data_IF_064366876026
#
_entry.id   IF_064366876026
#
_cell.length_a   1.000
_cell.length_b   1.000
_cell.length_c   1.000
_cell.angle_alpha   90.00
_cell.angle_beta   90.00
_cell.angle_gamma   90.00
#
_symmetry.space_group_name_H-M   'P 1'
#
loop_
_entity.id
_entity.type
_entity.pdbx_description
1 polymer ?
#
# COMPACT_ATOMS: atom_id res chain seq x y z
N UNK A 1 -10.04 -16.23 10.28
CA UNK A 1 -9.33 -15.97 9.42
C UNK A 1 -9.30 -14.27 8.81
N UNK A 2 -7.89 -13.99 8.84
CA UNK A 2 -7.44 -12.40 8.52
C UNK A 2 -8.47 -12.12 7.13
N UNK A 3 -8.92 -13.34 6.41
CA UNK A 3 -9.51 -13.09 5.04
C UNK A 3 -8.45 -12.39 4.16
N UNK A 4 -8.45 -12.35 2.46
CA UNK A 4 -7.55 -11.97 1.61
C UNK A 4 -7.75 -10.67 1.65
N UNK A 5 -8.67 -10.21 1.75
CA UNK A 5 -9.28 -8.46 1.92
C UNK A 5 -8.37 -7.68 2.37
N UNK A 6 -7.66 -7.97 3.43
CA UNK A 6 -7.09 -6.50 3.71
C UNK A 6 -5.32 -6.73 3.48
N UNK A 7 -4.87 -7.90 2.93
CA UNK A 7 -4.10 -8.07 2.08
C UNK A 7 -3.50 -6.92 0.92
N UNK A 8 -5.36 -7.05 0.20
CA UNK A 8 -5.45 -6.66 -0.67
C UNK A 8 -5.05 -5.61 -0.71
N UNK A 9 -6.03 -4.47 0.31
CA UNK A 9 -6.20 -2.94 0.39
C UNK A 9 -4.64 -2.78 1.10
N UNK A 10 -3.96 -3.52 1.90
CA UNK A 10 -2.59 -2.89 1.83
C UNK A 10 -1.56 -2.60 1.04
N UNK A 11 -1.96 -3.74 -0.48
CA UNK A 11 -0.98 -3.60 -1.60
C UNK A 11 -1.48 -2.84 -2.65
N UNK A 12 -2.51 -2.75 -2.43
CA UNK A 12 -2.74 -1.53 -3.69
C UNK A 12 -2.64 -0.72 -4.10
N UNK A 13 -2.18 0.52 -2.90
CA UNK A 13 -1.32 1.50 -2.89
C UNK A 13 0.31 1.32 -4.05
N UNK A 14 0.55 -0.19 -3.62
CA UNK A 14 2.17 -0.37 -3.67
C UNK A 14 2.10 -0.27 -5.84
N UNK A 15 0.51 -1.28 -5.69
CA UNK A 15 0.60 -1.69 -7.00
C UNK A 15 0.23 -0.14 -7.96
N UNK A 16 -0.98 0.54 -7.11
CA UNK A 16 -1.06 2.36 -7.90
C UNK A 16 0.29 2.55 -8.14
N UNK A 17 1.28 2.73 -7.29
CA UNK A 17 2.50 3.82 -7.14
C UNK A 17 2.86 3.06 -8.09
N UNK A 18 3.37 1.44 -8.83
CA UNK A 18 4.58 0.97 -10.16
C UNK A 18 3.53 1.24 -11.20
N UNK A 19 2.39 1.29 -11.53
CA UNK A 19 1.37 1.60 -13.06
C UNK A 19 1.57 3.01 -13.05
N UNK A 20 0.83 3.53 -12.40
CA UNK A 20 0.61 4.96 -12.41
C UNK A 20 1.87 5.71 -11.92
N UNK A 21 2.63 5.76 -11.58
CA UNK A 21 4.00 6.79 -11.11
C UNK A 21 4.76 6.35 -12.55
N UNK A 22 5.22 5.05 -13.02
CA UNK A 22 5.79 5.02 -14.33
C UNK A 22 4.84 5.79 -15.27
N UNK A 23 3.35 5.40 -15.29
CA UNK A 23 3.18 6.48 -16.53
C UNK A 23 3.20 8.01 -16.38
N UNK A 24 3.27 8.42 -15.17
CA UNK A 24 3.42 9.78 -15.03
C UNK A 24 4.64 10.25 -15.40
N UNK A 25 6.15 9.03 -15.09
CA UNK A 25 6.89 9.65 -15.46
C UNK A 25 7.29 9.54 -17.38
N UNK A 26 6.64 9.06 -18.06
CA UNK A 26 6.67 8.73 -19.55
C UNK A 26 5.64 9.90 -19.84
N UNK A 27 4.95 10.57 -18.77
CA UNK A 27 4.06 11.68 -19.60
C UNK A 27 3.13 10.97 -20.46
N UNK A 28 2.80 9.52 -20.06
CA UNK A 28 1.21 8.97 -20.91
C UNK A 28 -0.10 9.21 -20.11
N UNK A 29 0.08 10.05 -18.76
CA UNK A 29 -1.30 10.58 -17.87
C UNK A 29 -0.83 11.61 -18.09
N UNK A 30 -2.34 12.21 -17.69
CA UNK A 30 -2.63 13.80 -17.65
C UNK A 30 -2.01 14.03 -16.34
N UNK A 31 -2.05 12.92 -15.31
CA UNK A 31 -1.45 13.26 -13.43
C UNK A 31 0.04 13.43 -13.33
N UNK A 32 1.06 14.68 -12.72
CA UNK A 32 2.24 14.63 -12.29
C UNK A 32 2.28 13.84 -11.04
N UNK A 33 3.99 13.27 -11.44
CA UNK A 33 4.47 12.33 -10.44
C UNK A 33 4.24 12.69 -9.07
N UNK A 34 4.02 13.99 -9.02
CA UNK A 34 4.16 14.39 -7.16
C UNK A 34 2.51 13.84 -6.93
N UNK A 35 1.56 14.53 -7.60
CA UNK A 35 0.14 14.17 -7.62
C UNK A 35 0.03 12.26 -6.94
N UNK A 36 0.38 11.60 -8.45
CA UNK A 36 0.04 10.72 -8.27
C UNK A 36 0.99 9.52 -6.74
N UNK A 37 2.01 10.23 -6.42
CA UNK A 37 2.99 9.70 -4.95
C UNK A 37 2.34 10.00 -4.13
N UNK A 38 1.37 11.48 -4.04
CA UNK A 38 1.26 11.86 -3.21
C UNK A 38 -0.36 10.97 -2.77
N UNK A 39 -1.38 10.59 -3.45
CA UNK A 39 -2.01 9.99 -3.78
C UNK A 39 -1.85 8.61 -3.05
N UNK A 40 -0.46 8.05 -3.45
CA UNK A 40 -0.38 6.76 -3.11
C UNK A 40 -0.03 7.16 -1.48
N UNK A 41 0.45 7.47 -0.64
CA UNK A 41 0.58 7.88 0.78
C UNK A 41 -0.64 8.12 0.85
N UNK A 42 -1.33 8.97 0.35
CA UNK A 42 -2.50 9.11 1.27
C UNK A 42 -3.86 7.73 1.34
N UNK A 43 -4.28 6.80 0.26
CA UNK A 43 -4.43 5.84 -0.44
C UNK A 43 -3.70 4.63 0.96
N UNK A 44 -2.00 4.58 0.77
CA UNK A 44 -1.82 3.66 2.00
C UNK A 44 -2.24 4.12 3.55
N UNK A 45 -2.48 5.36 4.15
CA UNK A 45 -3.05 5.33 5.16
C UNK A 45 -4.68 5.14 5.19
N UNK A 46 -5.23 5.48 4.45
CA UNK A 46 -6.94 5.23 4.49
C UNK A 46 -6.93 3.34 4.53
N UNK A 47 -6.21 2.68 3.30
CA UNK A 47 -6.67 1.56 3.26
C UNK A 47 -6.34 0.68 4.22
N UNK A 48 -4.31 1.25 4.80
CA UNK A 48 -4.55 0.45 6.00
C UNK A 48 -5.41 0.22 7.31
N UNK A 49 -6.41 1.39 7.20
CA UNK A 49 -6.89 1.87 8.71
C UNK A 49 -8.35 0.52 8.16
N UNK A 50 -9.12 0.93 7.16
CA UNK A 50 -9.98 0.37 6.21
C UNK A 50 -9.22 -1.71 6.95
N UNK A 51 -8.29 -1.62 6.19
CA UNK A 51 -7.56 -3.43 6.48
C UNK A 51 -7.68 -3.94 7.96
N UNK A 52 -7.58 -2.72 9.12
CA UNK A 52 -7.51 -2.91 10.50
C UNK A 52 -8.99 -3.37 10.67
N UNK A 53 -9.91 -2.37 10.25
CA UNK A 53 -11.21 -2.57 10.73
C UNK A 53 -11.64 -3.57 10.24
N UNK A 54 -11.59 -3.99 8.97
CA UNK A 54 -11.97 -5.65 8.17
C UNK A 54 -11.09 -6.66 8.88
N UNK A 55 -10.12 -6.32 9.33
CA UNK A 55 -9.45 -7.65 10.63
C UNK A 55 -10.19 -8.05 11.67
N UNK A 56 -10.41 -6.81 12.38
CA UNK A 56 -10.61 -6.86 13.55
C UNK A 56 -12.20 -7.21 13.40
N UNK A 57 -13.26 -7.00 12.51
CA UNK A 57 -14.35 -7.54 12.39
C UNK A 57 -14.39 -9.42 11.71
N UNK A 58 -13.27 -9.50 11.31
CA UNK A 58 -13.16 -10.71 10.51
C UNK A 58 -12.53 -11.63 12.38
N UNK A 59 -11.88 -11.16 12.49
CA UNK A 59 -11.31 -11.72 14.04
C UNK A 59 -12.53 -11.88 15.28
N UNK A 60 -12.98 -11.17 15.70
CA UNK A 60 -13.98 -11.10 16.35
C UNK A 60 -15.18 -11.81 16.10
N UNK A 61 -15.85 -11.99 14.80
CA UNK A 61 -16.84 -12.96 14.02
C UNK A 61 -16.29 -14.29 14.16
N UNK A 62 -14.92 -14.64 14.06
CA UNK A 62 -14.24 -15.95 14.34
C UNK A 62 -14.30 -16.62 15.98
N UNK A 63 -14.42 -15.59 16.58
CA UNK A 63 -13.93 -15.87 18.01
C UNK A 63 -15.33 -16.19 18.73
N UNK A 64 -16.55 -15.50 17.97
CA UNK A 64 -17.76 -15.81 18.02
C UNK A 64 -18.40 -17.41 18.10
N UNK A 65 -17.80 -17.81 16.69
CA UNK A 65 -18.00 -18.70 15.95
C UNK A 65 -17.21 -20.50 17.08
N UNK A 66 -15.98 -19.58 17.41
CA UNK A 66 -14.85 -20.85 18.43
C UNK A 66 -14.47 -20.09 19.46
N UNK A 67 -15.74 -20.04 20.50
CA UNK A 67 -15.32 -19.45 21.73
C UNK A 67 -14.38 -19.96 22.94
N UNK A 68 -13.84 -21.11 22.12
CA UNK A 68 -12.77 -21.86 23.24
C UNK A 68 -11.65 -21.68 22.58
N UNK A 69 -11.05 -20.98 21.77
CA UNK A 69 -10.14 -20.56 21.07
C UNK A 69 -9.49 -19.34 21.44
N UNK A 70 -7.92 -19.77 21.80
CA UNK A 70 -7.15 -18.55 22.21
C UNK A 70 -7.17 -17.17 21.65
N UNK A 71 -7.25 -16.05 22.47
CA UNK A 71 -7.24 -14.85 21.55
C UNK A 71 -5.82 -14.14 21.84
N UNK A 72 -4.91 -14.67 20.49
CA UNK A 72 -3.86 -14.28 20.10
C UNK A 72 -3.77 -13.14 19.22
N UNK A 73 -2.97 -11.75 19.64
CA UNK A 73 -2.54 -10.99 18.82
C UNK A 73 -1.50 -11.17 17.55
N UNK A 74 -1.12 -12.28 17.67
CA UNK A 74 0.16 -12.46 16.64
C UNK A 74 -0.43 -12.35 14.70
N UNK A 75 -2.05 -12.60 14.94
CA UNK A 75 -3.04 -11.95 13.41
C UNK A 75 -2.28 -10.57 13.27
N UNK A 76 -2.94 -9.30 14.35
CA UNK A 76 -2.76 -8.05 14.40
C UNK A 76 -1.70 -7.76 14.33
N UNK A 77 -0.21 -8.43 14.40
CA UNK A 77 1.00 -8.57 14.87
C UNK A 77 1.74 -8.87 13.19
N UNK A 78 0.85 -9.51 12.71
CA UNK A 78 1.46 -10.01 10.97
C UNK A 78 1.37 -8.80 10.53
N UNK A 79 -0.32 -8.42 10.54
CA UNK A 79 -0.43 -7.33 9.89
C UNK A 79 0.22 -5.72 9.74
N UNK A 80 0.47 -5.61 11.19
CA UNK A 80 1.15 -4.62 11.08
C UNK A 80 2.45 -4.52 10.56
N UNK A 81 3.39 -5.89 10.81
CA UNK A 81 4.57 -6.03 10.17
C UNK A 81 4.48 -5.82 8.47
N UNK A 82 3.73 -6.61 8.20
CA UNK A 82 3.18 -6.23 6.69
C UNK A 82 2.48 -4.98 6.06
N UNK A 83 2.62 -4.02 7.15
CA UNK A 83 1.47 -2.74 6.61
C UNK A 83 2.98 -1.72 6.54
N UNK A 84 3.63 -1.90 7.56
CA UNK A 84 5.13 -1.89 7.67
C UNK A 84 6.38 -1.54 6.08
N UNK A 85 6.50 -3.27 5.88
CA UNK A 85 7.27 -3.79 4.77
C UNK A 85 6.07 -2.89 3.51
N UNK A 86 4.99 -2.95 3.54
CA UNK A 86 4.98 -2.51 2.34
C UNK A 86 4.72 -1.01 2.04
N UNK A 87 5.05 -0.16 3.13
CA UNK A 87 4.98 0.97 3.29
C UNK A 87 6.35 1.32 2.97
N UNK A 88 7.50 0.66 3.91
CA UNK A 88 8.84 0.71 3.27
C UNK A 88 9.31 0.76 1.80
N UNK A 89 8.60 -0.54 1.22
CA UNK A 89 8.65 -0.71 -0.05
C UNK A 89 8.03 0.36 -1.35
N UNK A 90 6.74 0.97 -0.61
CA UNK A 90 6.27 2.13 -1.49
C UNK A 90 7.34 3.50 -1.25
N UNK A 91 7.73 3.49 -0.53
CA UNK A 91 9.04 5.04 -0.45
C UNK A 91 9.87 3.91 -1.16
N UNK A 92 11.03 3.12 -1.33
CA UNK A 92 11.80 3.04 -2.42
C UNK A 92 11.16 3.16 -3.63
N UNK A 93 10.30 2.37 -3.73
CA UNK A 93 9.86 2.44 -5.38
C UNK A 93 9.38 4.31 -5.41
N UNK A 94 8.87 4.91 -4.76
CA UNK A 94 8.91 6.69 -5.19
C UNK A 94 10.27 7.15 -5.27
N UNK A 95 11.17 6.86 -4.27
CA UNK A 95 12.46 7.33 -4.66
C UNK A 95 13.38 6.95 -5.56
N UNK A 96 12.97 5.34 -6.31
CA UNK A 96 13.73 5.26 -7.14
C UNK A 96 13.10 5.61 -8.56
N UNK A 97 11.72 6.13 -8.91
CA UNK A 97 10.83 6.75 -9.76
C UNK A 97 11.05 7.79 -9.70
N UNK A 98 11.76 8.61 -8.65
CA UNK A 98 11.99 10.25 -8.11
C UNK A 98 13.34 10.01 -8.83
N UNK A 99 14.21 9.66 -9.22
CA UNK A 99 15.40 9.62 -9.74
C UNK A 99 15.25 8.96 -11.31
N UNK A 100 14.93 8.20 -11.86
CA UNK A 100 14.39 7.91 -13.06
C UNK A 100 13.66 9.03 -13.59
N UNK A 101 13.27 9.71 -12.98
CA UNK A 101 11.92 11.22 -13.87
C UNK A 101 13.17 11.88 -13.89
N UNK A 102 14.05 12.56 -13.08
CA UNK A 102 15.59 12.97 -13.34
C UNK A 102 16.24 12.87 -14.27
N UNK A 103 16.56 11.86 -14.22
CA UNK A 103 17.29 11.34 -15.25
C UNK A 103 16.66 11.31 -16.51
N UNK A 104 15.38 10.84 -16.86
CA UNK A 104 14.43 10.94 -18.24
C UNK A 104 14.81 12.52 -18.29
N UNK A 105 14.30 13.67 -17.39
CA UNK A 105 14.32 14.96 -17.99
C UNK A 105 15.64 15.59 -18.08
N UNK A 106 16.96 15.33 -17.57
CA UNK A 106 18.13 15.61 -17.84
C UNK A 106 18.85 14.78 -19.37
N UNK A 107 17.91 14.09 -19.54
CA UNK A 107 18.88 13.40 -21.05
C UNK A 107 17.72 13.94 -22.08
N UNK A 108 16.33 14.13 -21.80
CA UNK A 108 15.20 14.94 -23.13
C UNK A 108 15.61 16.29 -22.94
N UNK A 109 16.51 17.12 -22.38
CA UNK A 109 17.05 18.47 -22.95
C UNK A 109 17.97 18.24 -24.03
N UNK A 110 17.76 18.08 -25.29
CA UNK A 110 18.58 17.82 -26.49
C UNK A 110 17.36 18.62 -27.68
#
# INVERSE_FOLDING_TARGET
MFGIIPLVLILSPLIFQLIFGRKAIVKSTTLEFGTVSLISIILQIVLTIIAYSVASYNYNKYFEEHPNTTRCGMGSLALFGFTILCFTILLLVMIIQYFVKRYYEKTQIK
#
